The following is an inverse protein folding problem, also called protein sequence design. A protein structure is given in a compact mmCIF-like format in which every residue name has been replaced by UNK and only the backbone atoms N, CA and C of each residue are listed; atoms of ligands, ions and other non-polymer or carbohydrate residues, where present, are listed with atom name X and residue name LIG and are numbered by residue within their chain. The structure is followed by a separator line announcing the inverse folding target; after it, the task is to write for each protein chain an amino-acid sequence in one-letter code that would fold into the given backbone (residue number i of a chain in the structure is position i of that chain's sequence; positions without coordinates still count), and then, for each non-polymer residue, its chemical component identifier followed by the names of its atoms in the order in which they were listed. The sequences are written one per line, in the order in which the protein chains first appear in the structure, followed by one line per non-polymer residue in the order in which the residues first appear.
data_IF_258950883372
#
_entry.id   IF_258950883372
#
_cell.length_a   1.000
_cell.length_b   1.000
_cell.length_c   1.000
_cell.angle_alpha   90.00
_cell.angle_beta   90.00
_cell.angle_gamma   90.00
#
_symmetry.space_group_name_H-M   'P 1'
#
loop_
_entity.id
_entity.type
_entity.pdbx_description
1 polymer ?
#
# COMPACT_ATOMS: atom_id res chain seq x y z
N UNK A 1 33.81 39.84 0.30
CA UNK A 1 33.00 39.42 0.88
C UNK A 1 31.31 39.31 0.30
N UNK A 2 31.01 39.64 -0.55
CA UNK A 2 29.38 39.38 -0.76
C UNK A 2 29.10 38.44 -1.86
N UNK A 3 29.76 38.16 -2.72
CA UNK A 3 29.70 37.39 -3.29
C UNK A 3 29.75 35.68 -2.53
N UNK A 4 30.53 35.28 -1.57
CA UNK A 4 30.82 34.28 -0.86
C UNK A 4 29.38 34.31 0.34
N UNK A 5 29.05 35.16 1.03
CA UNK A 5 27.61 35.44 1.56
C UNK A 5 26.50 34.98 0.43
N UNK A 6 26.32 35.65 -0.69
CA UNK A 6 25.38 35.20 -1.65
C UNK A 6 25.78 33.80 -2.06
N UNK A 7 26.63 33.02 -2.26
CA UNK A 7 26.77 31.71 -2.62
C UNK A 7 26.40 30.80 -1.81
N UNK A 8 26.90 31.02 -0.47
CA UNK A 8 26.70 30.52 0.65
C UNK A 8 24.85 30.61 1.19
N UNK A 9 24.48 31.60 1.01
CA UNK A 9 23.06 31.70 1.52
C UNK A 9 22.31 30.82 0.40
N UNK A 10 22.46 31.06 -1.49
CA UNK A 10 21.72 30.37 -1.78
C UNK A 10 22.69 28.92 -2.08
N UNK A 11 22.97 28.32 -1.26
CA UNK A 11 23.25 26.81 -0.86
C UNK A 11 22.56 26.20 -0.27
N UNK A 12 22.66 27.07 0.97
CA UNK A 12 21.34 26.65 2.31
C UNK A 12 20.31 26.72 1.98
N UNK A 13 19.19 27.56 0.95
CA UNK A 13 17.81 27.37 0.33
C UNK A 13 18.20 26.05 -0.40
N UNK A 14 19.01 25.93 -1.26
CA UNK A 14 19.04 24.34 -1.82
C UNK A 14 19.10 23.39 -1.13
N UNK A 15 19.77 23.32 -0.20
CA UNK A 15 19.89 21.95 0.90
C UNK A 15 18.23 22.16 1.36
N UNK A 16 18.15 23.33 2.32
CA UNK A 16 16.57 23.25 2.95
C UNK A 16 15.43 23.09 2.20
N UNK A 17 15.71 23.05 0.82
CA UNK A 17 14.41 22.92 -0.17
C UNK A 17 14.59 21.56 -0.49
N UNK A 18 15.47 21.05 -0.76
CA UNK A 18 15.90 19.37 -0.65
C UNK A 18 15.23 18.66 0.70
N UNK A 19 15.79 19.30 1.95
CA UNK A 19 15.44 18.59 2.84
C UNK A 19 13.92 18.52 2.99
N UNK A 20 13.49 19.54 2.86
CA UNK A 20 11.76 20.01 2.48
C UNK A 20 10.69 18.82 1.54
N UNK A 21 11.33 18.54 0.64
CA UNK A 21 11.36 18.07 -0.72
C UNK A 21 11.22 16.23 0.37
N UNK A 22 12.44 16.12 0.87
CA UNK A 22 12.96 14.65 1.19
C UNK A 22 11.71 14.43 2.71
N UNK A 23 11.34 15.18 3.34
CA UNK A 23 10.15 15.24 4.12
C UNK A 23 9.00 14.77 3.79
N UNK A 24 8.93 15.79 3.06
CA UNK A 24 7.37 15.62 1.99
C UNK A 24 7.07 13.90 1.13
N UNK A 25 8.36 13.30 0.64
CA UNK A 25 8.46 12.26 0.50
C UNK A 25 8.17 11.31 1.58
N UNK A 26 9.07 11.25 2.87
CA UNK A 26 8.97 10.29 3.37
C UNK A 26 7.81 10.40 4.11
N UNK A 27 6.91 11.68 4.44
CA UNK A 27 5.84 11.46 4.87
C UNK A 27 4.31 10.99 3.72
N UNK A 28 4.56 10.96 2.71
CA UNK A 28 3.77 10.11 1.38
C UNK A 28 4.03 8.51 1.75
N UNK A 29 5.18 8.13 1.96
CA UNK A 29 5.79 7.09 2.00
C UNK A 29 5.18 6.29 3.01
N UNK A 30 4.95 6.90 4.59
CA UNK A 30 4.41 6.25 5.84
C UNK A 30 3.19 6.51 5.66
N UNK A 31 2.46 7.26 4.58
CA UNK A 31 0.84 7.38 4.73
C UNK A 31 0.39 6.28 5.09
N UNK A 32 -0.79 5.89 5.29
CA UNK A 32 -1.95 4.89 5.95
C UNK A 32 -2.16 4.26 4.57
N UNK A 33 -2.64 4.89 3.56
CA UNK A 33 -2.83 4.88 1.72
C UNK A 33 -1.91 3.78 1.04
N UNK A 34 -0.16 4.55 1.37
CA UNK A 34 0.73 3.54 0.51
C UNK A 34 1.18 2.92 1.20
N UNK A 35 0.88 2.24 2.73
CA UNK A 35 0.85 1.02 3.48
C UNK A 35 0.18 0.13 3.01
N UNK A 36 -1.42 0.78 2.82
CA UNK A 36 -2.48 -0.82 2.34
C UNK A 36 -1.74 -0.98 1.15
N UNK A 37 -1.68 -0.18 -0.21
CA UNK A 37 -1.02 -0.18 -1.27
C UNK A 37 -0.07 -1.13 -1.51
N UNK A 38 0.80 -0.79 -0.48
CA UNK A 38 1.74 -1.91 -0.72
C UNK A 38 2.08 -3.23 -0.14
N UNK A 39 1.01 -3.38 0.95
CA UNK A 39 0.33 -4.95 1.37
C UNK A 39 -0.43 -5.47 0.70
N UNK A 40 -0.76 -5.06 0.18
CA UNK A 40 -1.93 -5.73 -0.77
C UNK A 40 -0.90 -5.81 -2.21
N UNK A 41 -0.19 -5.06 -3.08
CA UNK A 41 0.80 -5.70 -3.76
C UNK A 41 1.76 -6.72 -3.50
N UNK A 42 2.20 -6.94 -2.15
CA UNK A 42 3.28 -7.97 -2.10
C UNK A 42 2.05 -9.16 -2.07
N UNK A 43 0.67 -9.47 -1.52
CA UNK A 43 0.40 -10.30 -1.50
C UNK A 43 -0.30 -10.86 -2.90
N UNK A 44 -0.42 -9.89 -3.97
CA UNK A 44 -0.84 -10.02 -5.59
C UNK A 44 0.47 -11.24 -5.90
N UNK A 45 1.90 -10.52 -5.34
CA UNK A 45 2.57 -11.01 -6.08
C UNK A 45 3.16 -12.60 -5.13
N UNK A 46 2.99 -12.72 -4.07
CA UNK A 46 2.43 -13.70 -3.55
C UNK A 46 1.88 -14.54 -4.20
N UNK A 47 0.73 -14.58 -4.43
CA UNK A 47 -0.10 -15.53 -4.90
C UNK A 47 0.27 -15.91 -6.70
N UNK A 48 0.60 -14.97 -7.44
CA UNK A 48 0.86 -14.86 -8.54
C UNK A 48 2.70 -16.02 -8.82
N UNK A 49 3.49 -15.90 -7.74
CA UNK A 49 4.58 -16.81 -7.17
C UNK A 49 4.53 -18.14 -7.01
N UNK A 50 3.30 -18.24 -6.66
CA UNK A 50 3.09 -19.00 -5.21
C UNK A 50 1.68 -20.65 -5.85
N UNK A 51 0.98 -19.99 -6.91
CA UNK A 51 -0.29 -20.21 -7.03
C UNK A 51 0.12 -20.99 -8.69
N UNK A 52 -0.60 -22.11 -9.26
CA UNK A 52 -0.07 -22.20 -10.37
C UNK A 52 -1.58 -21.78 -11.44
N UNK A 53 -1.12 -20.83 -12.49
CA UNK A 53 -2.27 -20.16 -13.32
C UNK A 53 -3.16 -20.90 -13.69
N UNK A 54 -2.77 -22.15 -14.21
CA UNK A 54 -3.68 -23.64 -14.90
C UNK A 54 -4.51 -23.73 -13.63
N UNK A 55 -4.07 -23.70 -12.44
CA UNK A 55 -5.42 -24.71 -11.33
C UNK A 55 -6.32 -23.19 -10.68
N UNK A 56 -5.45 -22.16 -10.50
CA UNK A 56 -5.80 -20.77 -10.23
C UNK A 56 -6.53 -20.22 -10.60
N UNK A 57 -7.25 -19.21 -10.49
CA UNK A 57 -7.55 -17.32 -10.93
C UNK A 57 -7.72 -16.84 -9.92
N UNK A 58 -6.78 -15.91 -9.70
CA UNK A 58 -6.65 -14.59 -9.26
C UNK A 58 -7.66 -13.14 -9.71
N UNK A 59 -8.37 -12.21 -8.99
CA UNK A 59 -8.99 -11.30 -9.21
C UNK A 59 -8.59 -10.51 -7.78
N UNK A 60 -8.38 -9.00 -8.28
CA UNK A 60 -7.94 -8.22 -7.34
C UNK A 60 -8.84 -6.64 -7.50
N UNK A 61 -9.06 -5.82 -6.54
CA UNK A 61 -9.72 -5.16 -6.07
C UNK A 61 -11.26 -4.82 -6.78
N UNK A 62 -11.71 -6.01 -6.35
CA UNK A 62 -13.01 -5.71 -6.98
C UNK A 62 -14.41 -5.60 -6.25
N UNK A 63 -14.89 -4.42 -6.56
CA UNK A 63 -15.78 -3.54 -6.38
C UNK A 63 -17.44 -4.37 -6.63
N UNK A 64 -17.92 -4.81 -5.77
CA UNK A 64 -19.16 -5.02 -6.26
C UNK A 64 -20.40 -4.41 -5.26
N UNK A 65 -21.23 -4.39 -6.12
CA UNK A 65 -22.67 -3.28 -5.14
C UNK A 65 -23.28 -4.07 -4.53
N UNK A 66 -23.58 -3.23 -3.29
CA UNK A 66 -24.69 -4.05 -2.10
C UNK A 66 -25.80 -3.24 -2.49
N UNK A 67 -26.69 -3.94 -1.94
CA UNK A 67 -28.42 -3.03 -1.41
C UNK A 67 -27.96 -1.44 -0.91
N UNK A 68 -27.09 -1.53 0.10
CA UNK A 68 -26.87 -0.11 0.78
C UNK A 68 -25.44 0.53 0.35
N UNK A 69 -25.05 -0.26 -0.67
CA UNK A 69 -23.52 0.79 -1.34
C UNK A 69 -22.73 -0.01 -2.25
N UNK A 70 -21.49 -0.11 -1.88
CA UNK A 70 -20.42 -1.30 -2.84
C UNK A 70 -19.92 -1.76 -1.06
N UNK A 71 -19.40 -2.65 -1.41
CA UNK A 71 -17.83 -3.50 -0.82
C UNK A 71 -17.17 -3.91 -2.02
N UNK A 72 -15.81 -3.62 -1.02
CA UNK A 72 -14.68 -3.68 -1.61
C UNK A 72 -14.02 -5.33 -1.20
N UNK A 73 -13.45 -6.29 -2.62
CA UNK A 73 -12.76 -7.38 -1.79
C UNK A 73 -11.05 -7.22 -2.59
N UNK A 74 -10.60 -7.28 -2.09
CA UNK A 74 -8.94 -7.20 -2.26
C UNK A 74 -8.42 -8.32 -2.99
N UNK A 75 -8.83 -9.50 -2.79
CA UNK A 75 -8.22 -10.67 -3.26
C UNK A 75 -9.29 -11.49 -3.93
N UNK A 76 -10.04 -12.18 -4.87
CA UNK A 76 -10.73 -13.49 -4.95
C UNK A 76 -10.19 -14.48 -5.80
N UNK A 77 -9.83 -15.80 -5.34
CA UNK A 77 -9.43 -16.88 -5.74
C UNK A 77 -10.40 -17.89 -5.93
N UNK A 78 -10.37 -18.11 -7.14
CA UNK A 78 -11.24 -19.64 -7.79
C UNK A 78 -10.31 -20.46 -7.36
N UNK A 79 -10.27 -21.99 -6.82
CA UNK A 79 -9.89 -22.86 -6.83
C UNK A 79 -11.07 -24.11 -6.79
N UNK A 80 -10.14 -25.11 -7.42
CA UNK A 80 -11.09 -26.50 -7.50
C UNK A 80 -11.55 -26.69 -6.04
N UNK A 81 -10.46 -26.26 -4.71
CA UNK A 81 -11.13 -26.59 -3.54
C UNK A 81 -12.18 -25.39 -3.27
N UNK A 82 -12.53 -24.32 -3.91
CA UNK A 82 -13.71 -23.56 -3.32
C UNK A 82 -12.96 -22.11 -3.66
N UNK A 83 -13.84 -21.16 -3.16
CA UNK A 83 -13.34 -19.51 -3.32
C UNK A 83 -13.06 -18.87 -2.15
N UNK A 84 -12.03 -18.76 -2.36
CA UNK A 84 -11.02 -17.63 -1.56
C UNK A 84 -11.37 -16.55 -1.36
N UNK A 85 -11.70 -15.87 -0.20
CA UNK A 85 -11.53 -14.18 -0.17
C UNK A 85 -10.38 -13.89 0.38
N UNK A 86 -9.57 -13.05 -0.02
CA UNK A 86 -8.36 -12.50 1.37
C UNK A 86 -8.43 -11.22 1.19
N UNK A 87 -8.63 -10.67 2.45
CA UNK A 87 -8.85 -9.57 2.78
C UNK A 87 -6.80 -8.88 3.60
N UNK A 88 -6.68 -7.85 2.72
CA UNK A 88 -5.39 -7.07 3.33
C UNK A 88 -5.05 -5.96 3.92
N UNK A 89 -4.54 -6.50 5.24
CA UNK A 89 -4.14 -5.45 7.04
C UNK A 89 -2.79 -5.82 6.84
N UNK A 90 -1.97 -4.17 6.40
CA UNK A 90 -0.95 -4.21 6.66
C UNK A 90 -0.54 -3.51 8.13
N UNK A 91 -1.26 -4.13 9.04
CA UNK A 91 -0.96 -3.60 10.43
C UNK A 91 0.58 -3.88 11.54
N UNK A 92 1.05 -3.37 12.26
CA UNK A 92 2.25 -3.75 12.59
C UNK A 92 1.74 -3.87 14.19
N UNK A 93 1.83 -5.16 15.33
CA UNK A 93 1.60 -4.99 16.56
C UNK A 93 0.89 -6.10 17.15
N UNK A 94 0.02 -6.16 17.90
CA UNK A 94 -0.78 -7.40 18.18
C UNK A 94 -1.93 -7.13 17.71
N UNK A 95 -2.63 -8.07 16.25
CA UNK A 95 -3.81 -7.74 16.12
C UNK A 95 -4.64 -8.80 17.44
N UNK A 96 -5.88 -8.43 17.46
CA UNK A 96 -6.77 -9.26 18.00
C UNK A 96 -8.12 -9.13 17.29
N UNK A 97 -8.97 -10.49 17.48
CA UNK A 97 -10.66 -10.29 16.94
C UNK A 97 -11.27 -11.39 17.92
N UNK A 98 -12.42 -11.11 17.99
CA UNK A 98 -13.33 -11.99 18.37
C UNK A 98 -14.13 -12.67 17.60
N UNK A 99 -15.08 -13.79 17.49
CA UNK A 99 -15.80 -14.44 16.51
C UNK A 99 -16.99 -13.43 16.17
N UNK A 100 -17.65 -12.82 17.44
CA UNK A 100 -18.75 -11.96 17.58
C UNK A 100 -18.46 -10.17 17.22
N UNK A 101 -17.19 -10.26 16.70
CA UNK A 101 -16.90 -8.40 16.20
C UNK A 101 -17.48 -8.02 15.05
#
# INVERSE_FOLDING_TARGET
MDQIFLAAFNGLFLYLGLALVLMVLAGLLRSPRFKGWRGERAVRRAIRQKLDPLVYVDLHDITLPTQDGSTQIDHLIFSPYGLFVLETKNYQGWIFGSERQ
#
